data_IF_226585918634
#
_entry.id   IF_226585918634
#
_cell.length_a   1.000
_cell.length_b   1.000
_cell.length_c   1.000
_cell.angle_alpha   90.00
_cell.angle_beta   90.00
_cell.angle_gamma   90.00
#
_symmetry.space_group_name_H-M   'P 1'
#
loop_
_entity.id
_entity.type
_entity.pdbx_description
1 polymer ?
#
# COMPACT_ATOMS: atom_id res chain seq x y z
N UNK A 1 16.14 20.08 22.95
CA UNK A 1 15.75 19.50 24.17
C UNK A 1 14.69 18.71 24.69
N UNK A 2 13.93 18.72 24.09
CA UNK A 2 12.46 17.20 24.11
C UNK A 2 12.87 15.88 24.50
N UNK A 3 13.97 15.43 23.73
CA UNK A 3 14.30 14.13 23.85
C UNK A 3 15.13 13.59 24.56
N UNK A 4 15.46 14.48 25.49
CA UNK A 4 16.09 14.08 26.89
C UNK A 4 15.32 13.81 27.74
N UNK A 5 14.57 14.00 28.09
CA UNK A 5 12.98 13.48 28.85
C UNK A 5 12.59 12.43 28.87
N UNK A 6 11.91 12.36 27.44
CA UNK A 6 11.24 11.12 27.06
C UNK A 6 11.62 11.26 25.21
N UNK A 7 11.80 10.16 24.43
CA UNK A 7 12.04 10.17 23.02
C UNK A 7 10.65 9.92 22.15
N UNK A 8 9.91 10.05 21.15
CA UNK A 8 9.06 10.35 20.16
C UNK A 8 8.59 8.87 20.16
N UNK A 9 9.76 7.78 19.95
CA UNK A 9 9.14 6.40 19.71
C UNK A 9 8.52 5.71 21.38
N UNK A 10 8.99 6.19 22.69
CA UNK A 10 8.83 5.92 24.19
C UNK A 10 7.45 6.64 23.86
N UNK A 11 7.11 7.65 23.52
CA UNK A 11 5.41 8.41 23.57
C UNK A 11 5.13 7.32 23.19
N UNK A 12 5.07 7.04 21.92
CA UNK A 12 4.24 6.51 20.60
C UNK A 12 3.82 4.48 21.21
N UNK A 13 5.05 4.21 22.25
CA UNK A 13 5.09 2.68 22.72
C UNK A 13 4.00 3.26 23.69
N UNK A 14 4.12 4.11 24.81
CA UNK A 14 3.23 4.23 25.88
C UNK A 14 1.61 4.50 25.54
N UNK A 15 1.70 5.40 24.56
CA UNK A 15 0.19 5.39 23.85
C UNK A 15 -0.67 4.28 23.84
N UNK A 16 0.03 3.64 23.21
CA UNK A 16 -0.25 2.13 22.59
C UNK A 16 -0.55 1.28 23.30
N UNK A 17 0.35 1.31 24.36
CA UNK A 17 0.14 0.41 26.16
C UNK A 17 0.48 1.09 27.01
N UNK A 18 -0.62 1.86 27.50
CA UNK A 18 -0.49 2.58 28.43
C UNK A 18 -0.19 1.71 30.20
N UNK A 19 0.49 2.23 30.38
CA UNK A 19 1.35 1.56 32.32
C UNK A 19 0.33 2.03 32.63
N UNK A 20 -0.33 0.86 33.63
CA UNK A 20 -1.46 0.87 34.53
C UNK A 20 -1.01 1.18 36.29
N UNK A 21 0.22 0.97 36.48
CA UNK A 21 0.69 1.94 37.83
C UNK A 21 2.10 2.48 37.82
N UNK A 22 2.16 3.08 38.34
CA UNK A 22 4.01 3.25 38.26
C UNK A 22 4.93 3.01 38.17
N UNK A 23 4.76 2.22 38.69
CA UNK A 23 5.80 0.71 38.82
C UNK A 23 5.76 -0.01 37.55
N UNK A 24 5.17 -0.02 36.69
CA UNK A 24 5.26 -0.25 35.61
C UNK A 24 6.18 0.74 34.11
N UNK A 25 6.01 2.08 34.76
CA UNK A 25 6.96 2.88 34.02
C UNK A 25 8.19 2.48 33.47
N UNK A 26 8.82 1.91 34.63
CA UNK A 26 10.04 0.70 34.70
C UNK A 26 10.10 -0.15 33.90
N UNK A 27 9.43 -0.56 32.84
CA UNK A 27 9.02 -1.77 32.09
C UNK A 27 8.87 -0.90 30.66
N UNK A 28 8.37 -0.12 30.04
CA UNK A 28 8.39 1.02 29.26
C UNK A 28 9.90 1.04 28.77
N UNK A 29 10.22 0.54 27.33
CA UNK A 29 11.21 0.80 26.59
C UNK A 29 11.43 2.23 26.27
N UNK A 30 12.39 2.55 27.40
CA UNK A 30 13.46 3.68 26.48
C UNK A 30 13.03 4.84 27.59
N UNK A 31 12.55 4.54 28.79
CA UNK A 31 12.40 4.97 30.21
C UNK A 31 13.77 4.63 30.83
N UNK A 32 13.95 5.63 32.23
CA UNK A 32 15.09 4.63 33.32
C UNK A 32 14.50 4.36 34.18
N UNK A 33 15.14 3.10 35.04
CA UNK A 33 14.43 2.57 36.03
C UNK A 33 13.70 3.85 37.24
N UNK A 34 14.34 4.97 37.63
CA UNK A 34 14.11 5.78 38.33
C UNK A 34 12.62 6.40 38.23
N UNK A 35 11.98 6.33 37.24
CA UNK A 35 11.17 6.91 37.01
C UNK A 35 9.47 6.04 37.54
N UNK A 36 10.08 4.33 38.31
CA UNK A 36 9.17 3.82 38.59
C UNK A 36 8.54 4.66 40.30
N UNK A 37 9.31 5.56 40.68
CA UNK A 37 9.33 6.11 42.26
C UNK A 37 9.25 7.31 42.07
N UNK A 38 9.83 8.05 41.05
CA UNK A 38 10.39 9.71 41.21
C UNK A 38 8.82 10.22 40.83
N UNK A 39 9.13 11.69 41.05
CA UNK A 39 7.73 12.61 41.04
C UNK A 39 7.56 12.99 39.77
N UNK A 40 8.61 12.75 38.41
CA UNK A 40 8.33 12.41 36.95
C UNK A 40 7.17 11.37 36.57
N UNK A 41 7.44 10.86 36.94
CA UNK A 41 6.52 9.09 36.75
C UNK A 41 5.51 9.59 37.73
N UNK A 42 5.11 9.78 38.73
CA UNK A 42 4.00 10.14 39.60
C UNK A 42 3.30 11.24 38.55
N UNK A 43 3.85 12.75 38.07
CA UNK A 43 3.19 13.52 37.56
C UNK A 43 2.58 13.00 35.49
N UNK A 44 3.49 11.90 35.22
CA UNK A 44 2.79 11.05 33.91
C UNK A 44 1.70 10.47 34.28
N UNK A 45 1.82 9.69 35.39
CA UNK A 45 0.99 8.73 35.78
C UNK A 45 -0.75 9.79 35.64
N UNK A 46 -0.63 10.76 36.15
CA UNK A 46 -1.34 11.77 36.74
C UNK A 46 -1.88 12.08 35.16
N UNK A 47 -1.16 12.47 34.29
CA UNK A 47 -1.85 12.75 33.16
C UNK A 47 -2.41 11.93 32.35
N UNK A 48 -1.54 10.55 32.62
CA UNK A 48 -2.61 9.21 31.39
C UNK A 48 -3.92 9.04 32.24
N UNK A 49 -4.02 8.96 33.50
CA UNK A 49 -5.30 9.30 34.14
C UNK A 49 -5.95 10.19 33.35
N UNK A 50 -6.22 10.97 33.14
CA UNK A 50 -6.70 12.62 32.56
C UNK A 50 -6.86 12.50 30.95
N UNK A 51 -6.35 11.73 30.74
CA UNK A 51 -6.33 11.44 28.97
C UNK A 51 -7.91 10.14 28.59
N UNK A 52 -8.85 11.18 28.30
CA UNK A 52 -9.83 10.54 27.58
C UNK A 52 -9.56 10.53 26.40
N UNK A 53 -10.39 9.24 25.68
CA UNK A 53 -10.48 8.68 24.29
C UNK A 53 -11.07 10.18 24.01
N UNK A 54 -10.21 10.17 22.76
CA UNK A 54 -10.95 11.56 21.80
C UNK A 54 -12.17 10.85 21.02
N UNK A 55 -12.97 11.57 20.75
CA UNK A 55 -14.35 11.84 19.85
C UNK A 55 -13.88 10.93 18.57
N UNK A 56 -14.71 10.29 17.98
CA UNK A 56 -14.14 9.67 16.64
C UNK A 56 -14.41 11.08 15.88
N UNK A 57 -14.96 11.62 15.61
CA UNK A 57 -14.59 13.50 15.19
C UNK A 57 -13.56 13.96 14.97
N UNK A 58 -12.47 13.76 16.17
CA UNK A 58 -11.65 14.48 16.47
C UNK A 58 -10.04 14.09 15.98
N UNK A 59 -10.53 12.69 16.14
CA UNK A 59 -9.53 11.64 15.46
C UNK A 59 -8.97 11.58 13.94
N UNK A 60 -7.46 12.23 13.51
CA UNK A 60 -6.90 12.34 12.07
C UNK A 60 -6.83 11.22 11.18
N UNK A 61 -8.10 11.04 10.57
CA UNK A 61 -8.32 10.76 9.43
C UNK A 61 -7.27 9.12 8.98
N UNK A 62 -7.61 7.79 9.38
CA UNK A 62 -6.45 7.56 8.97
C UNK A 62 -6.72 7.59 7.80
N UNK A 63 -5.35 6.89 6.63
CA UNK A 63 -5.03 6.78 5.36
C UNK A 63 -5.89 5.09 5.19
N UNK A 64 -6.92 5.87 4.47
CA UNK A 64 -7.45 3.99 3.72
C UNK A 64 -6.36 3.25 2.66
N UNK A 65 -5.86 2.38 3.77
CA UNK A 65 -5.07 1.42 2.99
C UNK A 65 -6.56 0.96 1.68
N UNK A 66 -5.83 1.24 0.72
CA UNK A 66 -6.71 0.65 -0.68
C UNK A 66 -6.55 -1.00 -0.64
N UNK A 67 -7.55 -1.78 -1.19
CA UNK A 67 -7.71 -3.55 -1.30
C UNK A 67 -5.87 -3.51 -1.06
N UNK A 68 -5.78 -4.88 -0.87
CA UNK A 68 -4.73 -5.48 -0.06
C UNK A 68 -4.37 -5.74 -1.60
N UNK A 69 -2.83 -5.55 -1.64
CA UNK A 69 -2.34 -5.65 -2.99
C UNK A 69 -2.25 -6.95 -3.18
N UNK A 70 -2.61 -7.94 -4.28
CA UNK A 70 -2.21 -8.99 -5.24
C UNK A 70 -0.57 -9.17 -5.45
N UNK A 71 -0.71 -10.51 -5.67
CA UNK A 71 1.56 -10.52 -6.11
C UNK A 71 1.76 -9.63 -7.25
N UNK A 72 0.95 -9.00 -8.51
CA UNK A 72 1.04 -7.97 -9.23
C UNK A 72 1.53 -6.78 -8.28
N UNK A 73 0.46 -6.61 -7.70
CA UNK A 73 0.27 -5.32 -6.65
C UNK A 73 1.72 -4.97 -5.81
N UNK A 74 1.96 -5.67 -5.37
CA UNK A 74 3.27 -5.82 -4.34
C UNK A 74 4.33 -5.49 -5.57
N UNK A 75 4.54 -6.45 -6.78
CA UNK A 75 5.19 -5.44 -7.48
C UNK A 75 5.72 -4.32 -8.58
N UNK A 76 4.17 -3.51 -8.55
CA UNK A 76 3.95 -2.08 -9.10
C UNK A 76 4.76 -1.13 -7.86
N UNK A 77 4.50 -1.96 -6.26
CA UNK A 77 4.68 -1.31 -5.28
C UNK A 77 6.22 -1.03 -5.33
N UNK A 78 7.10 -2.05 -5.49
CA UNK A 78 8.35 -2.34 -5.62
C UNK A 78 9.22 -1.06 -6.72
N UNK A 79 8.48 -1.08 -7.84
CA UNK A 79 8.87 -0.23 -8.88
C UNK A 79 8.44 1.64 -8.73
N UNK A 80 7.39 1.39 -7.45
CA UNK A 80 7.40 2.98 -6.72
C UNK A 80 8.67 2.98 -5.74
N UNK A 81 9.13 1.88 -4.91
CA UNK A 81 10.18 2.05 -4.19
C UNK A 81 11.08 2.61 -4.87
N UNK A 82 11.47 2.12 -6.32
CA UNK A 82 13.02 2.34 -6.77
C UNK A 82 12.59 3.30 -7.49
N UNK A 83 11.82 4.05 -7.88
CA UNK A 83 11.06 5.75 -8.60
C UNK A 83 11.17 6.59 -7.37
N UNK A 84 11.24 6.36 -5.96
CA UNK A 84 11.19 7.04 -4.83
C UNK A 84 12.78 7.05 -4.96
N UNK A 85 13.61 5.90 -4.57
CA UNK A 85 14.74 6.56 -4.62
C UNK A 85 16.17 6.92 -5.53
N UNK A 86 15.40 7.24 -6.66
CA UNK A 86 15.45 8.15 -7.77
C UNK A 86 15.65 9.13 -7.98
N UNK A 87 13.97 9.83 -7.77
CA UNK A 87 14.07 10.82 -7.29
C UNK A 87 14.34 11.78 -6.34
N UNK A 88 14.43 10.67 -4.85
CA UNK A 88 14.99 11.57 -3.49
C UNK A 88 16.56 11.89 -3.66
N UNK A 89 17.17 11.11 -4.34
CA UNK A 89 18.61 11.32 -4.61
C UNK A 89 18.59 12.73 -5.75
N UNK A 90 18.05 12.38 -6.81
CA UNK A 90 17.82 13.88 -7.69
C UNK A 90 17.98 15.24 -7.42
N UNK A 91 16.99 14.79 -6.32
CA UNK A 91 16.66 16.21 -5.45
C UNK A 91 17.12 17.04 -4.43
N UNK A 92 17.97 15.68 -3.85
CA UNK A 92 19.07 15.66 -2.67
C UNK A 92 17.89 15.59 -1.28
N UNK A 93 16.77 14.94 -1.19
CA UNK A 93 15.93 15.02 -0.55
C UNK A 93 15.55 13.50 0.49
N UNK A 94 15.60 13.47 1.63
CA UNK A 94 15.51 12.43 1.76
C UNK A 94 13.96 11.75 1.66
N UNK A 95 14.13 10.54 1.60
CA UNK A 95 12.75 9.70 0.76
C UNK A 95 11.61 9.65 1.80
N UNK A 96 11.90 10.16 3.12
CA UNK A 96 10.55 9.59 3.95
C UNK A 96 10.09 11.30 4.13
N UNK A 97 10.42 12.32 3.31
CA UNK A 97 9.97 13.40 3.59
C UNK A 97 8.98 13.61 1.97
N UNK A 98 9.29 12.82 1.12
CA UNK A 98 8.23 12.54 -0.13
C UNK A 98 7.14 12.08 0.24
N UNK A 99 7.17 10.60 0.82
CA UNK A 99 6.31 9.56 0.80
C UNK A 99 6.55 8.29 1.81
N UNK A 100 5.23 8.10 2.47
CA UNK A 100 5.46 6.38 3.07
C UNK A 100 5.30 5.64 2.17
N UNK A 101 5.62 4.29 2.79
CA UNK A 101 5.41 2.77 2.43
C UNK A 101 3.84 2.94 1.47
N UNK A 102 2.96 2.96 2.75
CA UNK A 102 1.69 2.90 3.03
C UNK A 102 1.02 4.00 1.58
N UNK A 103 1.35 5.08 1.42
CA UNK A 103 1.12 5.33 0.57
C UNK A 103 1.21 5.12 -1.11
N UNK A 104 2.86 4.33 -1.11
CA UNK A 104 3.45 4.15 -2.05
C UNK A 104 2.21 2.32 -3.13
N UNK A 105 1.73 1.62 -1.25
CA UNK A 105 0.91 0.32 -1.59
C UNK A 105 -0.48 1.30 -2.05
N UNK A 106 -0.66 2.29 -1.47
CA UNK A 106 -2.19 2.65 -1.90
C UNK A 106 -2.56 3.05 -3.19
N UNK A 107 -1.51 3.63 -4.04
CA UNK A 107 -1.50 4.10 -5.42
C UNK A 107 -1.08 2.51 -6.21
N UNK A 108 -0.35 1.84 -5.71
CA UNK A 108 -0.54 0.81 -6.49
C UNK A 108 -2.08 -0.42 -6.22
N UNK A 109 -2.57 -0.26 -5.52
CA UNK A 109 -3.89 -0.85 -4.69
C UNK A 109 -4.53 0.32 -5.77
N UNK A 110 -4.28 1.55 -6.68
CA UNK A 110 -5.65 2.06 -7.04
C UNK A 110 -6.34 3.49 -6.44
N UNK A 111 -5.70 3.45 -5.40
CA UNK A 111 -5.93 5.35 -4.61
C UNK A 111 -5.66 6.07 -5.31
N UNK A 112 -6.20 7.29 -5.28
CA UNK A 112 -5.81 8.02 -5.51
C UNK A 112 -6.07 9.52 -4.87
N UNK A 113 -7.43 9.30 -3.81
CA UNK A 113 -6.80 10.37 -2.94
C UNK A 113 -5.73 9.99 -1.71
N UNK A 114 -4.66 11.03 -1.93
CA UNK A 114 -3.43 10.32 -1.66
C UNK A 114 -2.77 11.88 -1.66
N UNK A 115 -2.08 12.39 0.01
CA UNK A 115 -1.13 13.51 0.12
C UNK A 115 -0.53 13.74 -1.03
N UNK A 116 0.69 12.76 -1.30
CA UNK A 116 1.43 12.49 -2.76
C UNK A 116 1.02 12.67 -3.74
N UNK A 117 -0.10 13.06 -4.26
CA UNK A 117 -0.94 13.43 -5.46
C UNK A 117 -1.31 14.57 -5.06
N UNK A 118 -1.03 15.89 -4.01
CA UNK A 118 -1.39 17.05 -3.77
C UNK A 118 0.16 17.86 -3.97
N UNK A 119 -0.07 19.20 -3.57
CA UNK A 119 1.02 20.05 -3.83
C UNK A 119 2.42 19.68 -4.13
N UNK A 120 3.70 20.06 -3.57
CA UNK A 120 4.71 19.99 -3.63
C UNK A 120 5.26 19.02 -4.02
N UNK A 121 4.66 17.63 -3.34
CA UNK A 121 5.11 16.28 -3.27
C UNK A 121 4.31 15.79 -5.03
N UNK A 122 3.02 16.30 -5.53
CA UNK A 122 2.85 15.77 -6.88
C UNK A 122 4.06 16.30 -7.77
N UNK A 123 4.68 17.51 -7.95
CA UNK A 123 5.32 18.27 -8.33
C UNK A 123 6.42 17.81 -8.54
N UNK A 124 7.52 16.79 -7.28
CA UNK A 124 8.37 16.05 -7.41
C UNK A 124 8.58 14.74 -7.27
N UNK A 125 7.69 14.22 -7.04
CA UNK A 125 7.14 12.45 -7.39
C UNK A 125 5.89 11.77 -7.55
N UNK A 126 4.85 12.80 -7.66
CA UNK A 126 3.43 12.01 -7.02
C UNK A 126 2.96 12.42 -8.55
N UNK A 127 3.45 12.91 -9.76
CA UNK A 127 3.07 12.84 -10.95
C UNK A 127 4.10 11.43 -11.72
N UNK A 128 5.17 11.36 -11.57
CA UNK A 128 5.91 10.23 -12.37
C UNK A 128 5.58 9.32 -11.39
N UNK A 129 5.21 9.05 -10.14
CA UNK A 129 4.60 8.11 -9.70
C UNK A 129 3.11 7.11 -10.23
N UNK A 130 2.42 8.12 -10.55
CA UNK A 130 1.03 8.32 -11.28
C UNK A 130 1.38 7.86 -12.49
N UNK A 131 2.29 8.18 -13.46
CA UNK A 131 2.53 8.28 -14.69
C UNK A 131 2.98 6.61 -14.91
N UNK A 132 3.46 6.11 -14.07
CA UNK A 132 4.30 4.77 -13.73
C UNK A 132 2.94 3.81 -13.47
N UNK A 133 2.01 4.01 -12.20
CA UNK A 133 1.34 2.66 -11.79
C UNK A 133 0.08 2.89 -13.42
N UNK A 134 0.36 4.32 -14.07
CA UNK A 134 -1.33 4.08 -14.98
C UNK A 134 -0.45 3.51 -16.74
N UNK A 135 0.84 3.14 -16.92
CA UNK A 135 1.80 2.59 -17.58
C UNK A 135 2.30 3.44 -18.12
N UNK A 136 2.13 4.48 -17.96
CA UNK A 136 3.00 5.92 -19.23
C UNK A 136 3.97 5.88 -19.25
N UNK A 137 4.54 5.02 -18.04
CA UNK A 137 6.41 5.30 -17.72
C UNK A 137 6.81 4.37 -17.95
N UNK A 138 8.14 3.73 -18.49
CA UNK A 138 9.39 3.03 -17.76
C UNK A 138 10.33 2.87 -17.56
N UNK A 139 10.52 1.89 -16.59
CA UNK A 139 12.32 2.01 -16.73
C UNK A 139 13.71 1.55 -17.94
N UNK A 140 14.19 1.76 -18.09
CA UNK A 140 15.55 1.77 -19.05
C UNK A 140 16.35 2.17 -17.97
N UNK A 141 17.38 1.02 -18.50
CA UNK A 141 19.17 1.21 -18.17
C UNK A 141 20.06 1.51 -19.13
N UNK A 142 20.41 2.49 -19.64
CA UNK A 142 20.89 2.99 -20.40
C UNK A 142 22.74 3.18 -19.75
N UNK A 143 23.38 3.09 -20.09
CA UNK A 143 25.23 2.77 -19.72
C UNK A 143 25.04 2.38 -18.26
N UNK A 144 24.46 1.28 -17.66
CA UNK A 144 24.56 0.51 -16.34
C UNK A 144 23.66 1.64 -15.21
N UNK A 145 23.14 2.71 -15.85
CA UNK A 145 22.41 3.57 -15.12
C UNK A 145 20.41 3.88 -15.58
N UNK A 146 20.24 3.68 -14.65
CA UNK A 146 18.55 3.52 -15.04
C UNK A 146 18.27 5.18 -15.07
N UNK A 147 16.94 5.25 -15.96
CA UNK A 147 16.37 5.75 -16.01
C UNK A 147 15.21 6.09 -16.42
N UNK A 148 14.11 6.79 -16.46
CA UNK A 148 12.51 7.36 -17.16
C UNK A 148 12.32 7.29 -18.05
N UNK A 149 11.85 6.46 -19.23
CA UNK A 149 11.41 7.17 -20.30
C UNK A 149 9.53 6.96 -20.71
N UNK A 150 9.02 7.61 -21.14
CA UNK A 150 7.54 7.57 -21.45
C UNK A 150 7.29 6.08 -22.77
N UNK A 151 6.60 5.55 -22.26
CA UNK A 151 5.62 4.45 -23.31
C UNK A 151 4.96 5.41 -24.45
N UNK A 152 5.15 4.79 -25.84
CA UNK A 152 4.82 6.11 -26.79
C UNK A 152 3.44 5.31 -27.17
N UNK A 153 2.50 5.67 -27.72
CA UNK A 153 0.60 5.08 -27.90
C UNK A 153 1.10 4.19 -28.62
N UNK A 154 1.92 3.31 -29.43
CA UNK A 154 1.93 2.28 -29.88
C UNK A 154 1.44 0.89 -28.57
N UNK A 155 2.34 1.47 -27.85
CA UNK A 155 1.98 0.33 -26.30
C UNK A 155 0.64 0.24 -25.67
N UNK A 156 -0.05 1.63 -25.84
CA UNK A 156 -1.40 1.67 -25.06
C UNK A 156 -2.39 1.01 -25.75
N UNK A 157 -2.30 0.71 -27.30
CA UNK A 157 -3.40 0.29 -28.39
C UNK A 157 -3.10 -1.59 -28.09
N UNK A 158 -1.26 -1.84 -27.88
CA UNK A 158 -1.46 -2.93 -27.90
C UNK A 158 -1.61 -3.79 -26.20
N UNK A 159 -1.82 -2.67 -25.14
CA UNK A 159 -2.20 -3.38 -24.14
C UNK A 159 -3.95 -3.70 -23.47
N UNK A 160 -4.21 -2.85 -24.28
CA UNK A 160 -6.26 -2.39 -24.28
C UNK A 160 -6.43 -3.72 -24.73
N UNK A 161 -6.30 -3.90 -26.60
CA UNK A 161 -5.97 -4.78 -27.14
C UNK A 161 -5.82 -6.23 -26.17
N UNK A 162 -4.89 -6.63 -25.68
CA UNK A 162 -4.77 -7.59 -24.78
C UNK A 162 -5.92 -7.99 -23.61
N UNK A 163 -6.35 -6.65 -22.90
CA UNK A 163 -7.42 -6.35 -21.90
C UNK A 163 -8.37 -7.21 -22.81
N UNK A 164 -8.99 -6.91 -23.86
CA UNK A 164 -10.11 -7.08 -24.30
C UNK A 164 -10.20 -8.11 -24.61
N UNK A 165 -9.02 -9.52 -25.26
CA UNK A 165 -9.01 -10.36 -25.34
C UNK A 165 -8.83 -11.65 -24.36
N UNK A 166 -8.74 -11.16 -23.11
CA UNK A 166 -8.81 -11.66 -22.24
C UNK A 166 -9.84 -11.78 -21.05
N UNK A 167 -11.01 -10.85 -21.59
CA UNK A 167 -12.43 -10.76 -20.71
C UNK A 167 -13.70 -11.42 -21.92
N UNK A 168 -12.98 -11.34 -23.64
CA UNK A 168 -13.72 -12.49 -24.38
C UNK A 168 -13.34 -14.24 -24.00
N UNK A 169 -12.44 -14.51 -23.77
CA UNK A 169 -12.10 -15.97 -23.19
C UNK A 169 -12.65 -16.52 -22.52
N UNK A 170 -13.47 -15.57 -21.25
CA UNK A 170 -14.34 -16.33 -20.04
C UNK A 170 -15.61 -17.14 -20.63
N UNK A 171 -16.37 -16.41 -21.74
CA UNK A 171 -17.54 -16.83 -21.73
C UNK A 171 -17.84 -18.50 -22.72
N UNK A 172 -16.79 -18.44 -23.63
CA UNK A 172 -16.43 -19.92 -24.62
C UNK A 172 -16.72 -21.22 -24.05
N UNK A 173 -16.75 -21.37 -22.81
CA UNK A 173 -16.20 -22.47 -22.28
C UNK A 173 -17.52 -23.12 -22.19
N UNK A 174 -19.03 -22.65 -22.51
CA UNK A 174 -20.21 -23.46 -22.55
C UNK A 174 -20.74 -23.74 -24.08
N UNK A 175 -20.06 -25.40 -24.71
CA UNK A 175 -20.63 -25.92 -25.71
C UNK A 175 -21.57 -26.72 -24.92
N UNK A 176 -22.83 -26.20 -25.37
CA UNK A 176 -23.80 -27.72 -24.72
C UNK A 176 -23.85 -28.84 -26.23
N UNK A 177 -23.52 -29.37 -25.86
CA UNK A 177 -23.78 -30.71 -26.68
C UNK A 177 -25.43 -31.08 -26.41
N UNK A 178 -26.13 -30.69 -27.21
CA UNK A 178 -27.52 -31.05 -27.96
C UNK A 178 -27.32 -31.28 -29.47
N UNK A 179 -27.55 -32.49 -29.23
CA UNK A 179 -29.00 -33.52 -30.50
C UNK A 179 -28.45 -33.60 -32.12
N UNK A 180 -28.62 -34.50 -32.86
CA UNK A 180 -28.79 -35.04 -34.13
C UNK A 180 -29.49 -36.49 -33.38
N UNK A 181 -31.16 -36.44 -33.86
CA UNK A 181 -31.58 -37.38 -33.87
C UNK A 181 -31.94 -38.00 -35.52
N UNK A 182 -32.54 -39.29 -35.51
CA UNK A 182 -33.28 -39.86 -36.36
C UNK A 182 -32.73 -40.46 -37.33
N UNK A 183 -33.01 -41.88 -37.88
CA UNK A 183 -33.65 -42.72 -37.90
C UNK A 183 -33.11 -44.03 -38.24
N UNK A 184 -34.73 -45.31 -38.20
CA UNK A 184 -34.37 -46.59 -38.55
C UNK A 184 -33.45 -47.36 -39.18
N UNK A 185 -33.25 -48.45 -38.67
CA UNK A 185 -33.71 -50.04 -39.28
C UNK A 185 -33.43 -51.05 -38.50
N UNK A 186 -33.96 -51.63 -38.23
CA UNK A 186 -34.46 -53.59 -38.11
C UNK A 186 -33.05 -54.36 -38.18
N UNK A 187 -33.09 -54.70 -36.84
CA UNK A 187 -32.80 -56.57 -37.25
C UNK A 187 -33.13 -57.65 -35.73
N UNK A 188 -34.01 -58.19 -35.51
CA UNK A 188 -34.11 -59.47 -34.87
C UNK A 188 -33.12 -59.56 -33.89
N UNK A 189 -33.34 -60.91 -32.89
CA UNK A 189 -32.84 -61.98 -32.55
C UNK A 189 -33.17 -61.66 -30.55
N UNK A 190 -34.40 -62.10 -29.98
CA UNK A 190 -34.29 -63.75 -29.46
C UNK A 190 -33.91 -64.30 -28.42
N UNK A 191 -34.67 -65.15 -27.88
CA UNK A 191 -34.79 -65.76 -26.60
C UNK A 191 -34.94 -65.28 -25.46
N UNK A 192 -35.87 -65.46 -24.74
CA UNK A 192 -35.90 -66.86 -23.93
C UNK A 192 -35.53 -67.06 -22.82
#
# INVERSE_FOLDING_TARGET
>A
PRGRIVRDETLSDIAGHPPKTQADLAKVRGLSNAWRDNDIGKRMMKVLEQAEPLAKEELPEKMKRGAPLGKEGALVADLLKLLLKIRAREIDVASRLLTRTEEMEALAAGVRDLPILQGWRYEVFGKDALELVEGRTAFAVKRGKLHMTHMDKSAQDEAAALADENDLREDDDFIDEDGDGEDDRDAKQAAG
#
